data_IF_017609781773
#
_entry.id   IF_017609781773
#
_cell.length_a   1.000
_cell.length_b   1.000
_cell.length_c   1.000
_cell.angle_alpha   90.00
_cell.angle_beta   90.00
_cell.angle_gamma   90.00
#
_symmetry.space_group_name_H-M   'P 1'
#
loop_
_entity.id
_entity.type
_entity.pdbx_description
1 polymer ?
#
# COMPACT_ATOMS: atom_id res chain seq x y z
N UNK A 1 -9.06 8.14 1.45
CA UNK A 1 -8.54 8.17 1.91
C UNK A 1 -7.78 6.41 2.06
N UNK A 2 -7.54 5.69 0.51
CA UNK A 2 -7.32 4.63 0.66
C UNK A 2 -6.35 3.88 1.18
N UNK A 3 -4.85 4.44 1.54
CA UNK A 3 -3.91 3.87 2.35
C UNK A 3 -4.55 3.09 3.67
N UNK A 4 -5.21 3.09 4.42
CA UNK A 4 -5.45 2.56 5.39
C UNK A 4 -6.78 0.79 5.19
N UNK A 5 -6.90 1.02 3.58
CA UNK A 5 -7.82 -0.24 3.45
C UNK A 5 -6.99 -1.34 3.74
N UNK A 6 -5.73 -1.12 3.04
CA UNK A 6 -5.02 -2.72 3.04
C UNK A 6 -4.63 -2.93 4.72
N UNK A 7 -4.68 -2.62 5.41
CA UNK A 7 -4.77 -3.00 6.87
C UNK A 7 -5.37 -4.30 7.51
N UNK A 8 -4.51 -5.29 8.44
CA UNK A 8 -4.85 -6.12 8.61
C UNK A 8 -4.54 -6.56 10.16
N UNK A 9 -5.20 -7.16 11.20
CA UNK A 9 -4.81 -7.64 12.28
C UNK A 9 -3.78 -8.35 12.33
N UNK A 10 -2.67 -7.66 13.31
CA UNK A 10 -0.82 -8.70 13.09
C UNK A 10 -0.34 -7.20 12.28
N UNK A 11 -0.61 -6.38 11.48
CA UNK A 11 0.03 -5.37 10.95
C UNK A 11 0.63 -4.50 12.27
N UNK A 12 1.73 -3.91 11.88
CA UNK A 12 2.86 -3.20 12.44
C UNK A 12 2.48 -2.01 12.65
N UNK A 13 2.12 -1.12 13.77
CA UNK A 13 1.52 0.49 13.94
C UNK A 13 2.68 1.71 14.31
N UNK A 14 3.40 2.58 13.45
CA UNK A 14 4.21 3.66 13.78
C UNK A 14 3.42 4.81 13.92
N UNK A 15 3.33 5.44 15.10
CA UNK A 15 3.00 6.95 14.85
C UNK A 15 4.03 7.97 14.75
N UNK A 16 4.17 9.10 13.78
CA UNK A 16 4.34 9.63 13.28
C UNK A 16 3.82 11.47 13.64
N UNK A 17 4.68 11.66 15.33
CA UNK A 17 4.21 12.40 15.77
C UNK A 17 4.48 14.24 15.30
N UNK A 18 4.44 14.82 14.57
CA UNK A 18 4.75 16.01 13.84
C UNK A 18 5.06 17.03 14.74
N UNK A 19 5.13 17.66 15.47
CA UNK A 19 4.83 18.25 16.32
C UNK A 19 6.47 17.99 17.32
N UNK A 20 6.91 16.98 17.63
CA UNK A 20 8.40 16.73 18.12
C UNK A 20 8.88 16.08 17.32
N UNK A 21 8.26 15.70 15.93
CA UNK A 21 9.20 14.93 14.71
C UNK A 21 9.89 13.65 15.37
N UNK A 22 8.99 12.79 16.00
CA UNK A 22 9.39 11.51 16.18
C UNK A 22 8.32 10.20 16.24
N UNK A 23 8.76 9.34 15.70
CA UNK A 23 8.18 7.86 15.65
C UNK A 23 8.23 7.39 16.75
N UNK A 24 7.23 7.08 17.11
CA UNK A 24 6.47 5.78 18.32
C UNK A 24 5.61 4.38 17.59
N UNK A 25 6.91 3.37 18.48
CA UNK A 25 5.64 2.47 17.97
C UNK A 25 5.48 1.33 19.13
N UNK A 26 5.77 -0.22 18.58
CA UNK A 26 5.21 -1.22 19.52
C UNK A 26 3.97 -1.46 19.86
N UNK A 27 2.98 -0.85 18.18
CA UNK A 27 2.08 -0.92 18.23
C UNK A 27 1.34 -1.92 17.44
N UNK A 28 0.10 -2.88 17.07
CA UNK A 28 -0.25 -3.92 16.75
C UNK A 28 -1.68 -3.57 16.39
N UNK A 29 -2.55 -4.03 14.62
CA UNK A 29 -3.40 -3.87 14.57
C UNK A 29 -4.11 -4.83 14.70
N UNK A 30 -5.40 -4.41 15.59
CA UNK A 30 -6.53 -5.54 16.45
C UNK A 30 -7.73 -5.57 15.34
N UNK A 31 -8.05 -5.20 14.38
CA UNK A 31 -9.08 -4.72 13.71
C UNK A 31 -8.53 -4.24 12.21
N UNK A 32 -9.52 -5.38 11.07
CA UNK A 32 -9.70 -4.61 9.46
C UNK A 32 -10.07 -2.90 10.45
N UNK A 33 -10.04 -2.25 8.62
CA UNK A 33 -10.15 -0.77 8.95
C UNK A 33 -11.85 -1.29 9.06
N UNK A 34 -12.59 0.00 9.93
CA UNK A 34 -13.76 0.23 9.71
C UNK A 34 -14.26 1.91 10.13
N UNK A 35 -15.40 2.31 9.24
CA UNK A 35 -16.05 3.19 9.49
C UNK A 35 -16.89 3.76 10.99
N UNK A 36 -16.67 4.91 11.55
CA UNK A 36 -17.26 4.78 12.50
C UNK A 36 -17.15 6.69 12.73
N UNK A 37 -18.72 6.95 12.94
CA UNK A 37 -18.37 8.59 13.29
C UNK A 37 -18.58 8.93 14.92
N UNK A 38 -18.90 8.21 15.63
CA UNK A 38 -18.68 8.31 16.87
C UNK A 38 -18.20 8.33 17.69
N UNK A 39 -17.90 9.59 18.93
CA UNK A 39 -16.98 10.17 19.61
C UNK A 39 -16.40 8.84 20.20
N UNK A 40 -14.75 8.72 20.17
CA UNK A 40 -14.06 7.69 20.74
C UNK A 40 -14.71 7.58 22.26
N UNK A 41 -14.85 8.51 22.77
CA UNK A 41 -15.03 8.29 24.80
C UNK A 41 -16.06 10.07 24.62
N UNK A 42 -16.67 9.69 25.40
CA UNK A 42 -17.59 10.86 25.74
C UNK A 42 -16.61 11.98 26.44
N UNK A 43 -16.54 13.38 25.73
CA UNK A 43 -16.00 14.11 25.84
C UNK A 43 -14.64 14.49 24.83
N UNK A 44 -14.03 13.93 24.28
CA UNK A 44 -13.62 13.61 23.10
C UNK A 44 -13.53 15.16 22.28
N UNK A 45 -12.62 15.94 22.06
CA UNK A 45 -12.58 16.97 21.43
C UNK A 45 -11.65 17.08 20.33
N UNK A 46 -10.59 15.85 20.12
CA UNK A 46 -9.54 15.80 19.03
C UNK A 46 -10.10 15.12 18.21
N UNK A 47 -10.92 13.94 18.52
CA UNK A 47 -11.22 12.83 17.71
C UNK A 47 -12.37 12.81 17.90
N UNK A 48 -13.10 13.19 16.61
CA UNK A 48 -14.61 13.40 16.66
C UNK A 48 -14.94 12.57 14.83
N UNK A 49 -16.64 13.19 14.68
CA UNK A 49 -16.73 12.29 13.45
C UNK A 49 -16.26 12.58 12.63
N UNK A 50 -15.44 13.42 12.34
CA UNK A 50 -13.87 14.59 11.28
C UNK A 50 -12.92 13.22 11.08
N UNK A 51 -13.26 12.38 11.76
CA UNK A 51 -11.91 10.86 11.81
C UNK A 51 -12.64 9.56 11.99
N UNK A 52 -13.65 9.15 10.97
CA UNK A 52 -14.40 8.08 10.75
C UNK A 52 -13.79 7.25 9.88
N UNK A 53 -12.82 7.17 9.82
CA UNK A 53 -11.97 5.87 9.01
C UNK A 53 -11.09 5.31 10.29
N UNK A 54 -10.88 4.38 10.52
CA UNK A 54 -10.32 3.90 11.26
C UNK A 54 -9.87 2.35 11.73
N UNK A 55 -8.84 1.84 12.56
CA UNK A 55 -8.39 0.76 12.53
C UNK A 55 -8.07 0.87 14.43
N UNK A 56 -8.70 -0.27 15.42
CA UNK A 56 -8.51 -0.91 16.39
C UNK A 56 -6.75 -1.70 16.50
N UNK A 57 -6.37 -1.32 17.22
CA UNK A 57 -4.96 -1.31 18.01
C UNK A 57 -4.55 -1.59 19.44
N UNK A 58 -3.58 -2.49 19.49
CA UNK A 58 -3.16 -2.26 20.85
C UNK A 58 -1.17 -2.03 20.96
N UNK A 59 -0.89 -1.93 22.02
CA UNK A 59 0.13 -1.75 22.96
C UNK A 59 0.99 -2.99 22.98
N UNK A 60 1.69 -3.70 22.61
CA UNK A 60 2.55 -4.56 22.26
C UNK A 60 3.87 -4.42 23.15
N UNK A 61 4.54 -3.73 23.03
CA UNK A 61 5.24 -3.37 23.81
C UNK A 61 5.86 -1.92 24.11
N UNK A 62 6.19 -1.27 25.38
CA UNK A 62 6.33 0.48 25.95
C UNK A 62 7.41 0.95 25.60
N UNK A 63 7.76 1.57 24.38
CA UNK A 63 9.14 2.06 23.71
C UNK A 63 8.97 3.13 24.43
N UNK A 64 9.97 3.56 25.59
CA UNK A 64 9.76 5.15 26.58
C UNK A 64 10.15 5.88 25.41
N UNK A 65 11.43 5.71 24.83
CA UNK A 65 12.23 6.27 23.87
C UNK A 65 11.66 6.21 22.90
N UNK A 66 11.00 7.35 21.82
CA UNK A 66 10.65 7.34 20.79
C UNK A 66 12.26 7.26 19.47
N UNK A 67 12.05 6.69 18.54
CA UNK A 67 13.10 7.15 17.17
C UNK A 67 12.87 8.85 16.66
N UNK A 68 13.85 9.99 16.59
CA UNK A 68 13.73 11.11 16.20
C UNK A 68 13.83 10.84 14.57
N UNK A 69 13.13 11.64 13.41
CA UNK A 69 13.13 11.72 12.73
C UNK A 69 14.37 11.70 11.46
N UNK A 70 15.55 12.24 12.61
CA UNK A 70 16.86 12.35 11.54
C UNK A 70 17.38 10.84 11.55
N UNK A 71 17.28 10.06 12.64
CA UNK A 71 17.94 8.76 12.56
C UNK A 71 17.47 8.09 11.06
N UNK A 72 16.03 8.51 10.84
CA UNK A 72 15.34 7.73 9.49
C UNK A 72 15.96 8.11 8.22
N UNK A 73 16.32 9.31 8.54
CA UNK A 73 16.99 10.23 7.14
C UNK A 73 18.32 9.22 7.22
N UNK A 74 19.12 9.19 7.41
CA UNK A 74 20.19 8.77 7.57
C UNK A 74 20.28 7.07 7.10
N UNK A 75 19.06 6.16 7.53
CA UNK A 75 18.77 5.14 6.84
C UNK A 75 18.33 5.08 5.71
N UNK A 76 17.81 6.51 5.32
CA UNK A 76 17.43 6.70 3.97
C UNK A 76 18.05 6.86 3.41
N UNK A 77 19.67 7.75 3.22
CA UNK A 77 20.65 8.20 2.54
C UNK A 77 21.68 6.51 2.04
N UNK A 78 21.08 5.60 3.12
CA UNK A 78 21.59 4.27 2.95
C UNK A 78 20.77 3.50 2.12
N UNK A 79 19.56 3.87 1.64
CA UNK A 79 18.76 2.95 0.77
C UNK A 79 18.12 2.17 1.62
N UNK A 80 18.07 2.15 2.65
CA UNK A 80 17.44 0.98 3.60
C UNK A 80 16.20 1.50 3.93
N UNK A 81 15.45 2.51 3.38
CA UNK A 81 14.37 3.06 3.84
C UNK A 81 13.74 3.87 2.62
N UNK A 82 12.69 3.62 2.03
CA UNK A 82 12.58 3.83 0.78
C UNK A 82 11.46 4.44 0.43
N UNK A 83 10.29 3.72 1.57
CA UNK A 83 9.24 4.25 1.21
C UNK A 83 9.04 5.53 1.63
N UNK A 84 9.49 6.12 2.67
CA UNK A 84 9.49 7.35 3.12
C UNK A 84 9.89 8.19 2.43
N UNK A 85 9.55 9.22 2.18
CA UNK A 85 9.96 10.28 1.40
C UNK A 85 9.73 11.59 2.54
N UNK A 86 11.00 12.65 2.60
CA UNK A 86 11.07 13.77 3.08
C UNK A 86 10.38 14.61 1.65
N UNK A 87 9.41 15.34 2.10
CA UNK A 87 9.07 16.28 0.88
C UNK A 87 9.91 17.61 1.33
N UNK A 88 10.08 17.89 0.19
CA UNK A 88 10.50 19.47 0.39
C UNK A 88 9.06 20.76 0.14
N UNK A 89 8.50 20.63 1.08
CA UNK A 89 7.40 21.80 1.56
C UNK A 89 6.07 20.64 1.15
N UNK A 90 5.33 20.42 2.62
CA UNK A 90 3.72 20.18 2.42
C UNK A 90 3.34 18.74 1.93
N UNK A 91 4.54 17.35 1.51
CA UNK A 91 4.39 16.37 2.04
C UNK A 91 4.09 15.70 3.17
N UNK A 92 5.08 16.16 3.95
CA UNK A 92 5.04 15.40 5.12
C UNK A 92 3.41 15.59 5.55
N UNK A 93 2.36 15.24 5.23
CA UNK A 93 1.14 15.61 5.12
C UNK A 93 -0.22 15.24 3.91
N UNK A 94 0.19 14.73 2.63
CA UNK A 94 -0.48 14.25 1.98
C UNK A 94 -1.35 13.46 2.38
N UNK A 95 -0.53 12.24 3.06
CA UNK A 95 -1.27 10.87 3.54
C UNK A 95 -1.12 10.84 4.76
N UNK A 96 -2.18 10.39 5.13
CA UNK A 96 -2.62 10.05 6.89
C UNK A 96 -2.10 8.76 7.27
N UNK A 97 -2.11 7.88 5.94
CA UNK A 97 -0.80 6.75 6.26
C UNK A 97 0.15 6.12 5.56
N UNK A 98 0.97 5.45 5.90
CA UNK A 98 2.59 5.21 5.06
C UNK A 98 2.37 3.82 4.98
N UNK A 99 2.12 2.64 3.77
CA UNK A 99 3.06 1.65 3.95
C UNK A 99 4.26 1.46 4.16
N UNK A 100 4.99 0.97 5.38
CA UNK A 100 6.37 0.09 5.22
C UNK A 100 6.32 -1.22 4.80
N UNK A 101 7.37 -1.47 4.12
CA UNK A 101 8.00 -2.49 3.36
C UNK A 101 8.12 -3.95 5.33
N UNK A 102 8.26 -4.79 4.99
CA UNK A 102 8.48 -5.73 6.35
C UNK A 102 9.77 -5.20 6.52
N UNK A 103 10.76 -5.37 5.72
CA UNK A 103 12.36 -5.01 6.02
C UNK A 103 12.27 -3.51 6.56
N UNK A 104 11.61 -2.62 6.57
CA UNK A 104 11.49 -1.53 6.84
C UNK A 104 10.97 -1.38 8.35
N UNK A 105 10.44 -2.03 8.39
CA UNK A 105 9.66 -2.13 9.72
C UNK A 105 10.52 -3.07 10.83
N UNK A 106 11.20 -4.07 10.37
CA UNK A 106 12.58 -4.74 10.98
C UNK A 106 12.93 -3.27 11.54
N UNK A 107 13.71 -2.27 10.88
CA UNK A 107 14.74 -1.42 11.01
C UNK A 107 14.00 -0.55 12.32
N UNK A 108 13.44 -0.33 11.62
CA UNK A 108 12.13 1.00 12.86
C UNK A 108 12.08 0.20 14.13
N UNK A 109 11.87 -1.20 13.97
CA UNK A 109 11.59 -2.02 15.48
C UNK A 109 12.46 -1.93 16.13
N UNK A 110 14.01 -2.16 15.42
CA UNK A 110 15.45 -2.26 15.78
C UNK A 110 15.63 -1.09 16.40
N UNK A 111 15.36 -0.03 15.66
CA UNK A 111 16.01 1.01 16.35
C UNK A 111 15.45 1.26 17.63
N UNK A 112 13.85 1.06 17.88
CA UNK A 112 13.09 1.43 18.99
C UNK A 112 13.86 0.51 19.89
N UNK A 113 14.28 -1.00 19.74
CA UNK A 113 15.07 -1.57 20.63
C UNK A 113 16.35 -1.41 21.56
N UNK A 114 17.19 -0.97 20.62
CA UNK A 114 18.28 0.28 20.55
C UNK A 114 18.35 1.05 21.23
N UNK A 115 17.20 1.97 21.94
CA UNK A 115 17.10 3.27 22.23
C UNK A 115 16.55 2.79 23.49
N UNK A 116 15.51 1.64 23.78
CA UNK A 116 15.04 1.09 24.58
C UNK A 116 15.67 -0.66 25.34
N UNK A 117 16.44 -0.48 25.72
CA UNK A 117 17.27 -1.37 26.16
C UNK A 117 16.78 -2.46 26.83
N UNK A 118 15.60 -1.71 28.17
CA UNK A 118 14.91 -1.79 28.78
C UNK A 118 13.71 -1.70 28.69
N UNK A 119 12.89 -2.55 28.05
CA UNK A 119 11.48 -1.88 27.30
C UNK A 119 10.38 -3.29 27.85
N UNK A 120 9.43 -2.92 29.01
CA UNK A 120 8.39 -3.90 29.32
C UNK A 120 7.65 -4.25 28.30
N UNK A 121 7.25 -5.65 28.20
CA UNK A 121 5.98 -6.39 27.37
C UNK A 121 5.17 -5.44 28.11
N UNK A 122 3.80 -5.24 27.36
CA UNK A 122 2.59 -4.47 28.08
C UNK A 122 1.66 -5.85 28.09
N UNK A 123 0.73 -5.71 29.32
CA UNK A 123 -0.30 -6.84 28.95
C UNK A 123 -1.23 -6.35 28.38
N UNK A 124 -1.59 -7.77 27.83
CA UNK A 124 -2.93 -6.80 26.83
C UNK A 124 -4.40 -6.34 27.90
N UNK A 125 -4.10 -4.98 27.72
CA UNK A 125 -5.25 -3.89 27.86
C UNK A 125 -5.74 -3.59 26.87
N UNK A 126 -6.97 -4.42 26.16
CA UNK A 126 -7.94 -4.18 25.32
C UNK A 126 -8.86 -3.21 26.27
N UNK A 127 -9.05 -1.95 25.15
CA UNK A 127 -9.67 -1.08 25.33
C UNK A 127 -11.32 -1.86 24.30
N UNK A 128 -12.27 -1.88 24.93
CA UNK A 128 -13.68 -2.68 23.98
C UNK A 128 -13.50 -1.86 22.53
N UNK A 129 -13.38 -2.49 21.96
CA UNK A 129 -13.87 -2.06 20.41
C UNK A 129 -15.52 -1.70 20.31
N UNK A 130 -15.67 -0.95 19.52
CA UNK A 130 -17.00 -0.64 19.43
C UNK A 130 -18.34 -2.42 19.13
N UNK A 131 -18.83 -1.95 19.29
CA UNK A 131 -19.90 -3.34 19.27
C UNK A 131 -20.13 -3.59 18.10
N UNK A 132 -19.99 -2.77 16.56
CA UNK A 132 -20.48 -3.24 15.75
C UNK A 132 -19.50 -2.21 14.70
N UNK A 133 -18.66 -3.32 14.02
CA UNK A 133 -17.54 -2.21 13.11
C UNK A 133 -18.02 -2.87 11.65
N UNK A 134 -18.58 -1.49 11.38
CA UNK A 134 -18.99 -0.87 10.18
C UNK A 134 -17.73 -1.12 9.12
N UNK A 135 -18.13 -1.65 7.64
CA UNK A 135 -16.88 -1.94 6.72
C UNK A 135 -16.75 -0.51 6.17
N UNK A 136 -15.83 0.03 5.50
CA UNK A 136 -15.43 0.88 4.84
C UNK A 136 -16.52 1.23 3.86
N UNK A 137 -16.81 2.60 3.73
CA UNK A 137 -17.85 2.90 2.89
C UNK A 137 -16.99 3.42 1.55
N UNK A 138 -16.71 2.21 0.50
CA UNK A 138 -16.40 2.52 -0.54
C UNK A 138 -16.85 3.14 -1.51
N UNK A 139 -16.77 3.91 -2.29
CA UNK A 139 -17.95 3.74 -3.38
C UNK A 139 -17.37 3.05 -4.72
N UNK A 140 -18.48 2.19 -4.78
CA UNK A 140 -18.24 1.30 -5.59
C UNK A 140 -19.45 1.71 -7.02
N UNK A 141 -19.61 2.84 -7.54
CA UNK A 141 -20.48 3.29 -7.64
C UNK A 141 -19.76 3.00 -9.63
N UNK A 142 -20.89 2.41 -10.37
CA UNK A 142 -20.53 2.09 -12.11
C UNK A 142 -20.89 3.53 -12.60
N UNK A 143 -20.23 3.75 -13.50
CA UNK A 143 -20.20 4.43 -15.14
C UNK A 143 -19.31 3.75 -16.10
N UNK A 144 -18.87 4.53 -17.06
CA UNK A 144 -18.04 3.82 -18.51
C UNK A 144 -19.34 3.95 -19.64
N UNK A 145 -19.23 3.07 -20.33
CA UNK A 145 -19.76 3.25 -21.87
C UNK A 145 -20.58 1.61 -21.71
N UNK A 146 -21.63 1.58 -22.45
CA UNK A 146 -22.69 0.02 -22.13
C UNK A 146 -21.77 -0.89 -22.40
N UNK A 147 -20.74 -1.36 -23.25
CA UNK A 147 -19.87 -2.29 -23.46
C UNK A 147 -18.85 -2.19 -22.45
N UNK A 148 -18.41 -1.13 -21.68
CA UNK A 148 -17.44 -1.61 -20.75
C UNK A 148 -17.68 -0.62 -19.60
N UNK A 149 -18.18 -1.17 -18.55
CA UNK A 149 -19.24 -0.69 -17.32
C UNK A 149 -17.84 -0.64 -16.46
N UNK A 150 -17.69 0.27 -15.74
CA UNK A 150 -16.54 0.36 -14.88
C UNK A 150 -16.20 1.02 -13.57
N UNK A 151 -15.75 0.90 -12.62
CA UNK A 151 -16.11 1.86 -11.45
C UNK A 151 -15.83 3.78 -11.68
N UNK A 152 -16.68 5.05 -11.19
CA UNK A 152 -15.86 5.67 -11.22
C UNK A 152 -15.30 6.26 -10.75
N UNK A 153 -14.55 6.03 -9.64
CA UNK A 153 -13.48 6.62 -8.98
C UNK A 153 -12.22 5.40 -9.25
N UNK A 154 -10.83 5.53 -9.13
CA UNK A 154 -9.80 4.89 -9.49
C UNK A 154 -9.55 5.09 -8.01
N UNK A 155 -9.68 5.54 -7.19
CA UNK A 155 -9.67 5.47 -5.85
C UNK A 155 -10.24 4.41 -5.27
N UNK A 156 -11.53 3.97 -5.84
CA UNK A 156 -12.39 2.98 -4.98
C UNK A 156 -11.96 1.50 -5.40
N UNK A 157 -11.37 1.62 -6.98
CA UNK A 157 -10.54 0.25 -7.51
C UNK A 157 -9.20 0.11 -6.60
N UNK A 158 -8.34 0.45 -5.99
CA UNK A 158 -7.47 0.93 -5.48
C UNK A 158 -7.81 0.23 -4.50
N UNK A 159 -8.92 0.81 -3.64
CA UNK A 159 -9.30 0.47 -1.87
C UNK A 159 -10.00 -1.04 -2.07
N UNK A 160 -10.67 -1.43 -3.42
CA UNK A 160 -11.27 -2.88 -3.44
C UNK A 160 -10.16 -3.77 -3.82
N UNK A 161 -9.12 -3.28 -4.24
CA UNK A 161 -7.96 -3.96 -4.60
C UNK A 161 -7.37 -4.42 -3.35
N UNK A 162 -6.83 -3.16 -2.57
CA UNK A 162 -5.93 -3.43 -0.93
C UNK A 162 -7.02 -4.92 -0.34
N UNK A 163 -8.34 -4.52 -0.11
CA UNK A 163 -8.96 -5.23 0.23
C UNK A 163 -8.82 -6.67 0.65
N UNK A 164 -8.83 -7.35 -1.38
CA UNK A 164 -8.87 -8.04 -1.70
C UNK A 164 -7.27 -9.07 -1.57
N UNK A 165 -6.45 -7.94 -1.82
CA UNK A 165 -4.70 -8.05 -1.38
C UNK A 165 -4.38 -8.68 0.13
N UNK A 166 -5.49 -8.11 0.79
CA UNK A 166 -5.18 -8.02 2.35
C UNK A 166 -5.67 -9.24 2.74
N UNK A 167 -6.68 -9.74 2.02
CA UNK A 167 -7.57 -11.42 2.45
C UNK A 167 -6.60 -12.35 1.55
N UNK A 168 -5.42 -11.78 0.99
CA UNK A 168 -5.09 -13.53 0.17
C UNK A 168 -5.41 -13.60 -0.98
N UNK A 169 -6.49 -13.13 -1.96
CA UNK A 169 -6.69 -13.60 -2.92
C UNK A 169 -5.64 -12.86 -3.74
N UNK A 170 -6.06 -13.49 -5.01
CA UNK A 170 -5.35 -12.91 -6.76
C UNK A 170 -3.75 -13.54 -6.79
N UNK A 171 -3.43 -14.30 -5.45
CA UNK A 171 -2.13 -15.17 -5.53
C UNK A 171 -1.44 -15.95 -6.73
N UNK A 172 -2.60 -16.74 -7.30
CA UNK A 172 -2.76 -17.21 -8.70
C UNK A 172 -2.23 -16.33 -10.22
N UNK A 173 -2.65 -15.16 -9.67
CA UNK A 173 -2.38 -14.26 -10.69
C UNK A 173 -1.40 -13.03 -10.43
N UNK A 174 -0.95 -12.70 -9.18
CA UNK A 174 -0.01 -12.00 -8.73
C UNK A 174 1.29 -12.32 -8.33
N UNK A 175 1.49 -13.78 -8.04
CA UNK A 175 2.03 -14.57 -7.55
C UNK A 175 1.84 -14.75 -5.65
N UNK A 176 2.69 -15.21 -4.99
CA UNK A 176 2.75 -15.37 -3.36
C UNK A 176 3.21 -14.17 -3.12
N UNK A 177 2.58 -12.95 -2.78
CA UNK A 177 3.04 -11.90 -2.26
C UNK A 177 2.98 -11.80 -0.42
N UNK A 178 3.43 -11.20 0.27
CA UNK A 178 3.88 -10.99 1.38
C UNK A 178 3.33 -9.59 2.17
N UNK A 179 4.37 -8.78 1.13
CA UNK A 179 3.83 -6.91 1.69
C UNK A 179 2.81 -6.60 0.79
N UNK A 180 1.77 -5.47 0.56
CA UNK A 180 1.54 -4.79 -0.47
C UNK A 180 0.91 -3.19 -0.05
N UNK A 181 1.80 -2.39 -0.85
CA UNK A 181 1.74 -1.27 -0.25
C UNK A 181 1.43 -0.06 -1.38
N UNK A 182 0.26 0.72 -1.06
CA UNK A 182 -0.03 1.63 -1.70
C UNK A 182 0.38 3.09 -1.48
N UNK A 183 0.20 4.06 -2.34
CA UNK A 183 0.99 5.10 -3.02
C UNK A 183 2.49 5.12 -2.74
N UNK A 184 3.33 4.22 -3.22
CA UNK A 184 4.73 4.24 -2.90
C UNK A 184 5.36 5.12 -3.76
N UNK A 185 6.03 6.63 -3.01
CA UNK A 185 6.56 7.56 -3.89
C UNK A 185 7.86 7.24 -4.47
N UNK A 186 8.35 7.86 -5.33
CA UNK A 186 9.25 7.81 -6.16
C UNK A 186 9.89 8.99 -5.95
N UNK A 187 11.32 8.76 -6.55
CA UNK A 187 12.81 10.13 -6.40
C UNK A 187 11.99 11.68 -7.04
N UNK A 188 11.33 11.29 -8.14
CA UNK A 188 10.38 12.65 -9.34
C UNK A 188 9.72 12.99 -8.53
N UNK A 189 8.99 12.93 -7.37
CA UNK A 189 7.52 13.13 -6.48
C UNK A 189 6.26 12.60 -7.15
N UNK A 190 6.33 11.38 -8.07
CA UNK A 190 5.04 10.65 -8.35
C UNK A 190 4.92 9.21 -7.63
N UNK A 191 3.99 9.07 -7.62
CA UNK A 191 3.74 7.49 -6.75
C UNK A 191 3.59 6.70 -7.11
N UNK A 192 3.82 5.46 -6.97
CA UNK A 192 3.67 3.84 -7.79
C UNK A 192 2.06 3.46 -7.14
N UNK A 193 1.11 3.10 -7.85
CA UNK A 193 -0.44 3.08 -6.74
C UNK A 193 -0.55 1.73 -5.72
N UNK A 194 0.09 0.83 -6.51
CA UNK A 194 0.41 -0.62 -5.33
C UNK A 194 1.95 -1.26 -5.98
N UNK A 195 2.43 -1.58 -4.68
CA UNK A 195 3.72 -2.28 -5.13
C UNK A 195 3.65 -3.65 -3.79
N UNK A 196 3.67 -4.93 -4.59
CA UNK A 196 3.45 -6.11 -3.99
C UNK A 196 5.56 -6.54 -3.96
N UNK A 197 5.99 -7.17 -2.74
CA UNK A 197 6.93 -8.19 -2.61
C UNK A 197 6.62 -9.07 -1.91
N UNK A 198 7.84 -10.13 -2.62
CA UNK A 198 8.12 -10.97 -1.91
C UNK A 198 9.14 -11.44 -1.21
N UNK A 199 9.43 -12.22 -0.44
CA UNK A 199 10.85 -12.22 0.72
C UNK A 199 11.04 -13.69 0.18
N UNK A 200 12.72 -13.85 0.76
CA UNK A 200 13.21 -15.36 0.91
C UNK A 200 12.77 -15.68 2.29
N UNK A 201 13.54 -16.89 2.84
CA UNK A 201 13.30 -17.19 4.16
C UNK A 201 14.41 -16.55 5.08
N UNK A 202 15.15 -15.85 4.70
CA UNK A 202 16.19 -14.88 5.30
C UNK A 202 15.51 -13.14 5.31
N UNK A 203 14.17 -13.23 5.14
CA UNK A 203 13.57 -11.98 4.91
C UNK A 203 14.39 -10.49 3.30
N UNK A 204 14.79 -11.04 3.47
CA UNK A 204 15.48 -10.54 1.59
C UNK A 204 14.74 -10.44 0.65
N UNK A 205 14.23 -9.24 0.26
CA UNK A 205 13.19 -9.31 -1.04
C UNK A 205 13.64 -9.65 -1.80
N UNK A 206 12.88 -10.72 -2.61
CA UNK A 206 12.93 -11.61 -3.45
C UNK A 206 12.50 -11.48 -5.11
N UNK A 207 11.20 -10.30 -5.05
CA UNK A 207 10.91 -9.45 -6.36
C UNK A 207 9.63 -8.40 -5.46
N UNK A 208 9.95 -7.64 -6.80
CA UNK A 208 8.70 -6.60 -6.35
C UNK A 208 7.77 -6.49 -7.44
N UNK A 209 6.79 -6.43 -7.75
CA UNK A 209 5.59 -6.42 -8.45
C UNK A 209 5.09 -4.85 -8.67
N UNK A 210 4.56 -4.02 -9.61
CA UNK A 210 4.39 -2.56 -9.58
C UNK A 210 2.96 -2.97 -10.29
N UNK A 211 1.97 -2.53 -9.59
CA UNK A 211 0.55 -2.24 -10.34
C UNK A 211 0.17 -1.29 -10.57
N UNK A 212 0.13 -0.89 -11.35
CA UNK A 212 -0.20 0.68 -12.45
C UNK A 212 -1.71 0.30 -12.71
N UNK A 213 -2.88 1.20 -12.14
CA UNK A 213 -4.05 0.86 -11.75
C UNK A 213 -4.84 2.14 -12.63
N UNK A 214 -5.93 1.82 -13.68
CA UNK A 214 -6.62 2.81 -14.53
C UNK A 214 -8.05 1.87 -14.03
N UNK A 215 -9.13 3.51 -13.82
CA UNK A 215 -10.62 2.79 -13.45
C UNK A 215 -11.00 2.54 -14.81
N UNK A 216 -10.43 2.93 -15.85
CA UNK A 216 -11.38 2.79 -16.98
C UNK A 216 -10.29 1.79 -18.25
N UNK A 217 -9.13 3.06 -18.69
CA UNK A 217 -8.83 2.84 -20.19
C UNK A 217 -7.37 3.07 -19.72
N UNK A 218 -6.41 2.08 -19.92
CA UNK A 218 -5.00 2.36 -19.84
C UNK A 218 -4.31 2.50 -21.19
N UNK A 219 -3.89 3.81 -20.97
CA UNK A 219 -2.99 4.29 -22.00
C UNK A 219 -2.01 4.25 -22.35
N UNK A 220 -1.02 5.06 -23.53
CA UNK A 220 0.17 4.91 -24.23
C UNK A 220 0.98 5.99 -23.17
N UNK A 221 0.64 6.82 -22.34
CA UNK A 221 1.29 8.10 -21.26
C UNK A 221 1.22 6.84 -20.06
N UNK A 222 0.22 5.85 -19.77
CA UNK A 222 0.60 5.45 -18.36
C UNK A 222 1.38 3.90 -18.19
N UNK A 223 1.59 3.45 -19.52
CA UNK A 223 2.29 2.21 -20.50
C UNK A 223 3.68 2.99 -19.91
N UNK A 224 4.13 4.11 -20.82
CA UNK A 224 5.74 4.83 -19.96
C UNK A 224 5.63 5.23 -18.26
N UNK A 225 4.81 5.67 -17.90
CA UNK A 225 5.02 5.60 -16.47
C UNK A 225 5.32 4.67 -16.07
N UNK A 226 4.56 3.20 -16.22
CA UNK A 226 4.88 1.56 -15.48
C UNK A 226 6.23 1.47 -16.16
N UNK A 227 6.69 1.68 -17.14
CA UNK A 227 8.43 1.55 -17.42
C UNK A 227 9.05 2.16 -16.60
N UNK A 228 9.14 3.81 -16.37
CA UNK A 228 9.75 4.84 -15.66
C UNK A 228 9.80 3.82 -14.11
N UNK A 229 8.82 3.32 -13.63
CA UNK A 229 8.90 3.09 -12.08
C UNK A 229 9.58 1.81 -12.24
N UNK A 230 9.38 0.89 -13.24
CA UNK A 230 10.39 -0.41 -13.09
C UNK A 230 12.09 0.25 -13.17
N UNK A 231 12.30 1.24 -14.18
CA UNK A 231 13.83 1.67 -14.32
C UNK A 231 14.16 1.73 -12.78
N UNK A 232 12.86 3.19 -12.35
CA UNK A 232 13.74 3.56 -11.00
C UNK A 232 13.51 2.66 -9.94
N UNK A 233 12.78 1.61 -9.67
CA UNK A 233 12.74 0.35 -9.03
C UNK A 233 13.93 -0.59 -8.97
N UNK A 234 14.29 -0.75 -10.28
CA UNK A 234 15.74 -1.69 -10.24
C UNK A 234 16.58 -1.33 -10.13
N UNK A 235 16.94 -0.06 -10.13
CA UNK A 235 17.99 0.75 -10.11
C UNK A 235 18.33 1.06 -8.64
N UNK A 236 17.14 1.49 -7.86
CA UNK A 236 17.14 2.25 -6.66
C UNK A 236 17.15 1.27 -5.53
N UNK A 237 16.23 -0.08 -6.16
CA UNK A 237 15.70 -0.99 -5.03
C UNK A 237 16.43 -2.41 -5.22
N UNK A 238 16.25 -2.87 -6.42
CA UNK A 238 16.45 -4.17 -6.57
C UNK A 238 18.12 -4.15 -7.22
N UNK A 239 18.78 -4.22 -6.45
CA UNK A 239 20.51 -3.71 -6.87
C UNK A 239 20.92 -3.52 -8.43
N UNK A 240 20.20 -3.44 -9.26
CA UNK A 240 19.88 -3.55 -10.59
C UNK A 240 19.67 -4.80 -11.29
N UNK A 241 18.65 -5.79 -10.59
CA UNK A 241 18.37 -7.18 -10.87
C UNK A 241 17.35 -6.61 -11.48
N UNK A 242 17.12 -6.85 -13.21
CA UNK A 242 15.90 -6.56 -13.54
C UNK A 242 14.59 -7.79 -13.44
N UNK A 243 15.49 -9.08 -13.01
CA UNK A 243 14.52 -9.96 -13.28
C UNK A 243 13.68 -10.12 -11.99
N UNK A 244 13.74 -8.97 -10.59
CA UNK A 244 13.32 -8.89 -9.11
C UNK A 244 12.14 -8.16 -9.75
N UNK A 245 12.03 -7.30 -10.68
CA UNK A 245 10.80 -6.09 -10.80
C UNK A 245 9.58 -6.81 -11.74
N UNK A 246 8.52 -6.96 -11.52
CA UNK A 246 7.57 -7.14 -12.47
C UNK A 246 6.64 -6.02 -12.67
N UNK A 247 6.02 -6.02 -13.67
CA UNK A 247 5.05 -4.80 -14.24
C UNK A 247 3.60 -5.73 -14.29
N UNK A 248 2.80 -4.66 -13.66
CA UNK A 248 1.31 -5.45 -14.46
C UNK A 248 0.53 -3.95 -14.51
N UNK A 249 -0.06 -3.75 -15.33
CA UNK A 249 -1.34 -2.54 -15.74
C UNK A 249 -2.61 -3.29 -15.55
N UNK A 250 -3.41 -2.49 -14.69
CA UNK A 250 -4.57 -2.95 -14.28
C UNK A 250 -5.58 -1.91 -14.18
N UNK A 251 -6.71 -1.80 -15.66
CA UNK A 251 -7.71 -1.63 -16.27
C UNK A 251 -8.43 -2.00 -16.72
N UNK A 252 -9.61 -1.56 -16.64
CA UNK A 252 -11.13 -2.22 -17.41
C UNK A 252 -10.61 -2.58 -19.13
N UNK A 253 -10.06 -2.07 -19.89
CA UNK A 253 -9.54 -2.09 -21.04
C UNK A 253 -8.07 -1.21 -21.45
N UNK A 254 -7.71 -1.59 -22.07
CA UNK A 254 -6.53 -1.30 -22.61
C UNK A 254 -6.23 -0.75 -24.65
N UNK A 255 -5.57 0.24 -24.82
CA UNK A 255 -5.58 0.59 -26.27
C UNK A 255 -4.56 -0.01 -26.78
N UNK A 256 -5.21 0.05 -28.01
CA UNK A 256 -4.99 -1.08 -29.52
C UNK A 256 -3.09 -0.53 -29.52
N UNK A 257 -2.72 0.29 -29.48
CA UNK A 257 -1.24 0.83 -29.48
C UNK A 257 -0.54 0.56 -28.41
N UNK A 258 -1.24 0.50 -26.36
CA UNK A 258 -0.40 -0.28 -26.05
C UNK A 258 -0.53 -1.54 -26.10
N UNK A 259 -1.26 -2.39 -26.90
CA UNK A 259 -1.32 -3.56 -27.37
C UNK A 259 -0.46 -4.00 -27.70
N UNK A 260 -0.42 -3.38 -29.05
CA UNK A 260 0.55 -3.69 -29.85
C UNK A 260 2.22 -3.39 -29.76
N UNK A 261 2.16 -2.36 -29.17
CA UNK A 261 3.72 -2.14 -28.29
C UNK A 261 4.36 -3.30 -27.87
N UNK A 262 3.33 -4.02 -26.70
CA UNK A 262 3.37 -5.09 -25.84
C UNK A 262 3.77 -6.35 -26.69
N UNK A 263 3.40 -6.60 -28.11
CA UNK A 263 3.65 -7.38 -28.61
C UNK A 263 4.64 -7.11 -29.34
N UNK A 264 5.13 -6.40 -29.79
CA UNK A 264 6.29 -6.20 -30.40
C UNK A 264 7.41 -6.23 -29.40
N UNK A 265 7.02 -5.34 -28.13
CA UNK A 265 8.33 -5.60 -26.85
C UNK A 265 8.80 -7.48 -26.64
N UNK A 266 7.88 -8.12 -26.70
CA UNK A 266 7.68 -9.55 -26.66
C UNK A 266 7.96 -10.31 -27.42
N UNK A 267 8.07 -10.13 -28.64
CA UNK A 267 9.10 -10.71 -29.91
C UNK A 267 10.21 -10.37 -30.20
N UNK A 268 10.73 -8.91 -29.49
CA UNK A 268 11.75 -8.34 -29.04
C UNK A 268 12.82 -9.23 -28.10
N UNK A 269 12.13 -10.02 -27.04
CA UNK A 269 12.57 -10.43 -26.21
C UNK A 269 12.88 -9.60 -24.90
N UNK A 270 12.43 -8.21 -24.89
CA UNK A 270 12.01 -7.31 -23.98
C UNK A 270 11.57 -8.20 -22.75
N UNK A 271 11.27 -7.49 -21.53
CA UNK A 271 10.26 -8.01 -20.19
C UNK A 271 9.32 -7.62 -20.67
N UNK A 272 8.23 -8.29 -20.52
CA UNK A 272 7.27 -8.76 -20.61
C UNK A 272 5.99 -7.62 -18.85
N UNK A 273 4.95 -6.65 -19.83
CA UNK A 273 4.24 -6.30 -18.98
C UNK A 273 2.95 -7.02 -18.84
N UNK A 274 2.07 -7.34 -17.77
CA UNK A 274 1.04 -8.26 -17.94
C UNK A 274 0.36 -7.00 -17.49
N UNK A 275 -1.02 -7.51 -18.83
CA UNK A 275 -2.04 -6.63 -18.81
C UNK A 275 -3.35 -7.32 -18.10
N UNK A 276 -3.99 -6.89 -16.77
CA UNK A 276 -5.10 -7.37 -16.10
C UNK A 276 -6.29 -6.77 -16.50
N UNK A 277 -7.80 -7.10 -16.96
CA UNK A 277 -8.82 -6.65 -16.73
C UNK A 277 -9.28 -6.89 -15.58
N UNK A 278 -9.75 -6.12 -15.12
CA UNK A 278 -10.65 -6.21 -13.84
C UNK A 278 -12.13 -5.92 -14.02
N UNK A 279 -12.97 -6.59 -13.62
CA UNK A 279 -14.44 -6.31 -13.96
C UNK A 279 -15.23 -6.27 -12.10
N UNK A 280 -16.39 -5.11 -12.00
CA UNK A 280 -16.87 -5.48 -10.98
C UNK A 280 -18.19 -5.45 -11.47
N UNK A 281 -18.97 -6.52 -10.70
CA UNK A 281 -20.16 -6.66 -10.33
C UNK A 281 -21.01 -6.89 -9.26
N UNK A 282 -21.57 -5.62 -8.87
CA UNK A 282 -22.33 -5.00 -7.76
C UNK A 282 -23.31 -5.46 -7.14
N UNK A 283 -23.87 -6.62 -8.03
CA UNK A 283 -25.02 -7.53 -7.93
C UNK A 283 -24.59 -8.78 -6.65
N UNK A 284 -23.22 -9.50 -7.20
CA UNK A 284 -23.04 -11.18 -6.65
C UNK A 284 -22.26 -10.73 -5.92
N UNK A 285 -21.06 -10.22 -5.75
CA UNK A 285 -20.09 -10.44 -4.79
C UNK A 285 -19.40 -8.88 -4.58
N UNK A 286 -18.66 -7.89 -3.35
CA UNK A 286 -18.02 -7.07 -3.58
C UNK A 286 -16.71 -7.02 -3.88
N UNK A 287 -16.49 -8.22 -4.50
CA UNK A 287 -14.86 -8.35 -5.20
C UNK A 287 -14.67 -7.83 -6.49
N UNK A 288 -13.29 -7.74 -6.49
CA UNK A 288 -13.06 -7.50 -8.12
C UNK A 288 -12.70 -9.05 -9.04
N UNK A 289 -13.40 -9.05 -10.22
CA UNK A 289 -12.97 -10.55 -11.08
C UNK A 289 -11.39 -9.67 -11.79
N UNK A 290 -10.65 -10.20 -11.59
CA UNK A 290 -9.34 -10.11 -12.09
C UNK A 290 -9.15 -11.16 -13.18
N UNK A 291 -8.49 -10.47 -15.10
CA UNK A 291 -8.47 -11.48 -15.58
C UNK A 291 -7.00 -10.74 -16.30
N UNK A 292 -6.10 -11.91 -16.63
CA UNK A 292 -5.02 -11.86 -17.43
C UNK A 292 -5.24 -11.66 -19.03
N UNK A 293 -4.83 -10.79 -19.86
CA UNK A 293 -4.91 -10.39 -21.19
C UNK A 293 -4.00 -11.40 -21.78
N UNK A 294 -4.56 -12.01 -22.69
CA UNK A 294 -2.56 -12.87 -23.55
C UNK A 294 -2.67 -11.71 -24.62
N UNK A 295 -1.28 -11.53 -24.56
CA UNK A 295 -0.77 -10.38 -25.78
C UNK A 295 0.18 -11.05 -26.70
#
# INVERSE_FOLDING_TARGET
>A
MVEVAGIRPGDRLFFYVQRTKQIMGGYEAVTRPFFDQNPLFKGATHINERFPFRVGFKQVVDFAKPIHINDIWASRDQGQIWTMQQARGDAIGRHACWGLTRQESIILWRMLQELNIIAPLVEDRHNKLPASLQPLPINTSIGGTLNHPCLVYEHALQALLLEDLGDGYHTELFGNYEDFLPSVPTSSGKEMDIVLLAYDNQHKVLWYQILELKKDRFRWEDLKQLLDYEVWLTSGQAEGNPRAVHMAAVANRFDNDVIDHLRRRKEAGQKEVRLIRYRYNGLCAPRLTLEQIVV
#
